data_IF_021108638200
#
_entry.id   IF_021108638200
#
_cell.length_a   1.000
_cell.length_b   1.000
_cell.length_c   1.000
_cell.angle_alpha   90.00
_cell.angle_beta   90.00
_cell.angle_gamma   90.00
#
_symmetry.space_group_name_H-M   'P 1'
#
loop_
_entity.id
_entity.type
_entity.pdbx_description
1 polymer ?
#
# COMPACT_ATOMS: atom_id res chain seq x y z
N UNK A 1 -28.67 -16.55 -24.63
CA UNK A 1 -29.93 -16.09 -23.78
C UNK A 1 -30.57 -14.87 -24.16
N UNK A 2 -29.75 -13.53 -24.62
CA UNK A 2 -30.96 -12.91 -25.21
C UNK A 2 -31.46 -12.94 -26.45
N UNK A 3 -30.40 -13.35 -27.74
CA UNK A 3 -30.30 -13.70 -28.94
C UNK A 3 -31.50 -14.40 -28.98
N UNK A 4 -31.18 -15.89 -28.45
CA UNK A 4 -32.26 -17.19 -28.19
C UNK A 4 -33.68 -16.78 -27.71
N UNK A 5 -33.91 -15.86 -26.76
CA UNK A 5 -35.50 -14.92 -26.70
C UNK A 5 -35.53 -14.35 -27.83
N UNK A 6 -35.03 -13.50 -28.98
CA UNK A 6 -35.52 -12.50 -29.49
C UNK A 6 -35.25 -14.27 -30.88
N UNK A 7 -35.23 -15.13 -30.96
CA UNK A 7 -35.30 -16.14 -31.62
C UNK A 7 -36.27 -16.85 -31.61
N UNK A 8 -36.57 -17.22 -30.69
CA UNK A 8 -37.73 -17.50 -30.05
C UNK A 8 -39.11 -16.73 -30.25
N UNK A 9 -39.24 -15.51 -29.96
CA UNK A 9 -40.12 -14.68 -30.41
C UNK A 9 -40.74 -14.47 -31.95
N UNK A 10 -39.64 -14.79 -33.01
CA UNK A 10 -39.53 -14.69 -34.37
C UNK A 10 -40.73 -16.10 -34.86
N UNK A 11 -40.27 -17.09 -33.95
CA UNK A 11 -41.30 -18.65 -34.11
C UNK A 11 -42.45 -18.26 -33.44
N UNK A 12 -42.84 -17.52 -32.90
CA UNK A 12 -43.75 -17.00 -32.14
C UNK A 12 -44.59 -15.91 -33.32
N UNK A 13 -43.94 -15.95 -34.24
CA UNK A 13 -44.69 -14.94 -35.00
C UNK A 13 -44.67 -13.51 -35.45
N UNK A 14 -43.77 -13.25 -34.52
CA UNK A 14 -43.26 -11.53 -34.10
C UNK A 14 -42.58 -11.08 -35.36
N UNK A 15 -42.93 -11.06 -36.73
CA UNK A 15 -42.14 -10.55 -37.44
C UNK A 15 -41.32 -9.33 -37.66
N UNK A 16 -41.35 -8.36 -37.24
CA UNK A 16 -40.90 -7.03 -36.86
C UNK A 16 -39.80 -7.25 -35.86
N UNK A 17 -38.75 -6.74 -36.43
CA UNK A 17 -37.16 -6.78 -35.91
C UNK A 17 -37.52 -5.54 -34.43
N UNK A 18 -37.90 -4.88 -34.80
CA UNK A 18 -37.83 -3.77 -33.59
C UNK A 18 -38.40 -4.10 -32.74
N UNK A 19 -39.91 -4.45 -33.01
CA UNK A 19 -40.76 -5.09 -31.60
C UNK A 19 -40.46 -6.18 -30.91
N UNK A 20 -39.83 -6.92 -31.99
CA UNK A 20 -39.22 -8.29 -31.24
C UNK A 20 -38.20 -8.25 -30.28
N UNK A 21 -36.66 -7.15 -30.96
CA UNK A 21 -35.52 -6.65 -29.81
C UNK A 21 -36.19 -5.67 -28.38
N UNK A 22 -37.35 -5.24 -28.21
CA UNK A 22 -38.02 -4.23 -27.34
C UNK A 22 -38.43 -5.13 -26.62
N UNK A 23 -39.77 -6.53 -27.29
CA UNK A 23 -40.11 -7.49 -26.57
C UNK A 23 -39.17 -8.50 -25.80
N UNK A 24 -38.08 -8.54 -26.42
CA UNK A 24 -37.46 -9.60 -25.93
C UNK A 24 -36.70 -8.90 -24.82
N UNK A 25 -35.95 -7.50 -25.22
CA UNK A 25 -35.04 -7.06 -23.66
C UNK A 25 -36.22 -6.55 -22.47
N UNK A 26 -37.65 -6.65 -22.81
CA UNK A 26 -38.44 -6.54 -21.92
C UNK A 26 -38.51 -7.79 -20.71
N UNK A 27 -38.57 -8.86 -21.46
CA UNK A 27 -38.47 -10.22 -20.89
C UNK A 27 -37.27 -10.41 -20.05
N UNK A 28 -36.36 -9.79 -20.74
CA UNK A 28 -35.25 -10.28 -19.93
C UNK A 28 -34.22 -9.02 -18.61
N UNK A 29 -34.97 -7.91 -19.34
CA UNK A 29 -34.38 -6.76 -17.94
C UNK A 29 -34.44 -7.53 -16.82
N UNK A 30 -35.28 -7.65 -16.46
CA UNK A 30 -35.57 -8.37 -14.49
C UNK A 30 -34.52 -9.24 -14.28
N UNK A 31 -34.30 -10.15 -15.19
CA UNK A 31 -33.65 -11.04 -14.71
C UNK A 31 -32.39 -11.03 -14.25
N UNK A 32 -31.44 -10.01 -15.41
CA UNK A 32 -30.40 -9.74 -15.88
C UNK A 32 -29.86 -8.80 -14.63
N UNK A 33 -30.60 -7.96 -14.55
CA UNK A 33 -30.91 -6.85 -13.54
C UNK A 33 -30.30 -7.54 -12.32
N UNK A 34 -31.33 -8.46 -11.68
CA UNK A 34 -31.52 -8.94 -10.40
C UNK A 34 -30.00 -10.01 -10.54
N UNK A 35 -29.77 -10.39 -11.52
CA UNK A 35 -28.18 -11.41 -11.24
C UNK A 35 -26.75 -10.27 -10.95
N UNK A 36 -27.14 -9.32 -11.89
CA UNK A 36 -26.38 -8.67 -11.44
C UNK A 36 -25.84 -7.87 -10.37
N UNK A 37 -27.17 -7.14 -10.40
CA UNK A 37 -27.56 -6.74 -8.76
C UNK A 37 -26.93 -7.53 -7.52
N UNK A 38 -27.55 -8.89 -7.74
CA UNK A 38 -26.98 -9.15 -6.52
C UNK A 38 -25.26 -10.03 -6.50
N UNK A 39 -24.79 -10.44 -7.32
CA UNK A 39 -23.60 -10.35 -7.19
C UNK A 39 -22.68 -8.66 -6.96
N UNK A 40 -23.27 -7.96 -7.75
CA UNK A 40 -22.21 -6.74 -7.56
C UNK A 40 -22.49 -6.39 -5.61
N UNK A 41 -23.61 -6.71 -5.04
CA UNK A 41 -23.77 -6.24 -4.19
C UNK A 41 -23.17 -7.44 -3.20
N UNK A 42 -23.12 -8.11 -3.78
CA UNK A 42 -22.08 -9.23 -2.74
C UNK A 42 -20.29 -8.85 -3.00
N UNK A 43 -20.00 -8.67 -3.58
CA UNK A 43 -18.67 -7.95 -3.43
C UNK A 43 -18.23 -6.64 -2.54
N UNK A 44 -19.47 -5.86 -2.09
CA UNK A 44 -19.62 -4.15 -1.71
C UNK A 44 -18.75 -4.77 -0.18
N UNK A 45 -18.98 -5.56 0.49
CA UNK A 45 -18.59 -5.33 1.99
C UNK A 45 -16.84 -5.23 1.62
N UNK A 46 -16.53 -6.22 0.80
CA UNK A 46 -15.10 -6.39 0.13
C UNK A 46 -14.29 -5.32 -0.11
N UNK A 47 -15.13 -4.58 -1.41
CA UNK A 47 -15.12 -3.13 -1.83
C UNK A 47 -14.61 -2.40 -0.71
N UNK A 48 -15.19 -2.06 0.48
CA UNK A 48 -15.56 -1.08 1.40
C UNK A 48 -14.47 -1.56 3.05
N UNK A 49 -13.69 -2.60 2.74
CA UNK A 49 -12.57 -3.59 3.90
C UNK A 49 -11.50 -2.44 3.60
N UNK A 50 -11.17 -2.31 5.05
CA UNK A 50 -10.11 -1.45 5.76
C UNK A 50 -9.09 -1.85 6.40
N UNK A 51 -9.13 -3.83 6.45
CA UNK A 51 -8.67 -4.72 7.40
C UNK A 51 -7.26 -4.94 6.46
N UNK A 52 -6.45 -5.74 7.28
CA UNK A 52 -5.28 -6.20 6.86
C UNK A 52 -5.61 -7.24 5.77
N UNK A 53 -5.03 -7.29 4.43
CA UNK A 53 -4.98 -7.82 3.01
C UNK A 53 -6.05 -7.42 2.30
N UNK A 54 -7.00 -6.00 2.95
CA UNK A 54 -7.81 -5.32 2.28
C UNK A 54 -7.22 -4.74 0.82
N UNK A 55 -5.86 -4.35 0.68
CA UNK A 55 -4.96 -3.90 -0.21
C UNK A 55 -5.19 -4.25 -1.58
N UNK A 56 -5.35 -5.69 -1.74
CA UNK A 56 -5.86 -6.58 -2.84
C UNK A 56 -6.73 -7.26 -2.79
N UNK A 57 -7.84 -7.21 -2.06
CA UNK A 57 -9.20 -7.60 -2.04
C UNK A 57 -9.76 -6.24 -2.69
N UNK A 58 -9.51 -5.16 -1.84
CA UNK A 58 -10.38 -3.82 -2.60
C UNK A 58 -10.35 -3.37 -4.03
N UNK A 59 -8.69 -3.33 -4.48
CA UNK A 59 -9.08 -3.39 -6.10
C UNK A 59 -9.98 -4.30 -7.08
N UNK A 60 -9.48 -5.74 -6.41
CA UNK A 60 -10.59 -6.70 -6.75
C UNK A 60 -12.22 -6.60 -7.22
N UNK A 61 -12.34 -6.15 -5.94
CA UNK A 61 -13.78 -5.78 -5.77
C UNK A 61 -14.63 -4.97 -7.05
N UNK A 62 -13.75 -3.61 -6.45
CA UNK A 62 -13.86 -2.43 -7.46
C UNK A 62 -13.73 -3.08 -8.98
N UNK A 63 -12.87 -3.53 -9.44
CA UNK A 63 -13.15 -3.72 -10.93
C UNK A 63 -14.03 -4.50 -11.19
N UNK A 64 -14.59 -6.10 -10.24
CA UNK A 64 -15.49 -6.77 -10.89
C UNK A 64 -16.66 -5.97 -10.56
N UNK A 65 -16.83 -5.12 -9.65
CA UNK A 65 -18.36 -4.32 -9.59
C UNK A 65 -18.52 -3.63 -10.79
N UNK A 66 -17.42 -2.73 -11.32
CA UNK A 66 -17.32 -1.97 -12.36
C UNK A 66 -17.42 -2.77 -13.56
N UNK A 67 -16.62 -3.56 -13.63
CA UNK A 67 -17.06 -4.92 -14.71
C UNK A 67 -18.60 -5.90 -14.79
N UNK A 68 -18.92 -5.89 -13.92
CA UNK A 68 -20.66 -6.18 -13.74
C UNK A 68 -21.34 -4.71 -14.35
N UNK A 69 -20.88 -3.96 -13.88
CA UNK A 69 -21.89 -3.00 -14.65
C UNK A 69 -21.75 -2.28 -16.00
N UNK A 70 -20.55 -2.36 -16.55
CA UNK A 70 -20.17 -2.07 -17.91
C UNK A 70 -20.70 -3.66 -18.65
N UNK A 71 -20.57 -4.40 -18.25
CA UNK A 71 -20.90 -5.97 -19.13
C UNK A 71 -22.93 -5.53 -18.88
N UNK A 72 -23.29 -5.76 -17.90
CA UNK A 72 -24.83 -5.36 -17.79
C UNK A 72 -25.48 -4.36 -18.87
N UNK A 73 -25.01 -3.36 -18.69
CA UNK A 73 -25.14 -2.10 -20.02
C UNK A 73 -25.44 -2.62 -21.58
N UNK A 74 -23.53 -3.42 -21.73
CA UNK A 74 -23.30 -3.67 -23.23
C UNK A 74 -24.39 -4.84 -23.45
N UNK A 75 -24.93 -5.89 -22.36
CA UNK A 75 -25.76 -6.35 -22.81
C UNK A 75 -26.97 -6.24 -22.81
N UNK A 76 -27.80 -5.50 -22.26
CA UNK A 76 -29.04 -5.05 -22.54
C UNK A 76 -29.34 -3.74 -23.10
N UNK A 77 -27.84 -3.17 -23.80
CA UNK A 77 -28.32 -1.96 -24.57
C UNK A 77 -27.10 -2.17 -26.20
N UNK A 78 -26.38 -2.29 -26.23
CA UNK A 78 -25.53 -2.88 -27.00
C UNK A 78 -25.46 -4.51 -27.60
N UNK A 79 -25.72 -4.95 -27.40
CA UNK A 79 -26.10 -6.44 -28.17
C UNK A 79 -27.77 -6.30 -28.64
N UNK A 80 -28.35 -6.26 -27.99
CA UNK A 80 -30.39 -5.68 -29.28
C UNK A 80 -29.89 -4.38 -30.15
N UNK A 81 -28.97 -3.66 -30.05
CA UNK A 81 -28.67 -2.70 -31.34
C UNK A 81 -28.05 -3.56 -32.31
N UNK A 82 -26.99 -4.29 -32.13
CA UNK A 82 -26.04 -5.02 -33.02
C UNK A 82 -27.08 -5.94 -33.57
N UNK A 83 -27.69 -6.74 -32.82
CA UNK A 83 -28.67 -7.70 -33.69
C UNK A 83 -29.54 -6.98 -34.10
N UNK A 84 -30.02 -5.49 -33.84
CA UNK A 84 -30.68 -5.21 -35.20
C UNK A 84 -30.27 -4.89 -36.57
N UNK A 85 -28.53 -4.47 -36.25
CA UNK A 85 -27.77 -4.22 -37.51
C UNK A 85 -27.77 -4.91 -38.70
N UNK A 86 -27.53 -6.48 -37.82
CA UNK A 86 -27.39 -7.51 -38.33
C UNK A 86 -28.08 -8.26 -38.93
N UNK A 87 -29.42 -8.32 -38.19
CA UNK A 87 -30.56 -9.20 -38.55
C UNK A 87 -30.98 -8.49 -39.50
N UNK A 88 -31.06 -6.97 -39.60
CA UNK A 88 -31.66 -6.50 -40.69
C UNK A 88 -31.56 -6.69 -42.22
N UNK A 89 -32.18 -6.94 -43.10
CA UNK A 89 -32.01 -6.88 -44.88
C UNK A 89 -31.99 -5.88 -45.36
N UNK A 90 -32.81 -5.18 -44.54
CA UNK A 90 -33.29 -3.63 -45.45
C UNK A 90 -31.88 -2.25 -44.58
N UNK A 91 -31.92 -1.94 -45.42
CA UNK A 91 -31.07 -0.39 -45.10
C UNK A 91 -31.98 0.31 -44.22
N UNK A 92 -31.59 0.31 -42.57
CA UNK A 92 -32.72 0.90 -41.76
C UNK A 92 -31.77 2.57 -41.71
N UNK A 93 -32.29 3.11 -42.02
CA UNK A 93 -32.17 4.70 -41.96
C UNK A 93 -32.07 4.67 -39.87
N UNK A 94 -30.42 4.50 -39.39
CA UNK A 94 -30.65 4.32 -38.03
C UNK A 94 -30.82 6.60 -37.66
N UNK A 95 -31.67 6.45 -36.78
CA UNK A 95 -31.83 7.69 -36.25
C UNK A 95 -30.42 8.08 -35.76
N UNK A 96 -30.22 9.45 -35.74
CA UNK A 96 -28.70 10.12 -35.91
C UNK A 96 -27.85 9.91 -33.79
N UNK A 97 -29.37 9.68 -33.26
CA UNK A 97 -29.64 9.83 -31.28
C UNK A 97 -28.71 8.36 -31.38
N UNK A 98 -28.83 7.37 -32.27
CA UNK A 98 -28.79 6.25 -31.47
C UNK A 98 -26.80 5.77 -32.22
N UNK A 99 -26.33 6.88 -33.05
CA UNK A 99 -25.22 7.26 -33.79
C UNK A 99 -24.56 7.50 -33.36
N UNK A 100 -24.96 8.55 -32.64
CA UNK A 100 -24.30 9.67 -31.38
C UNK A 100 -24.08 8.95 -30.00
N UNK A 101 -24.61 7.96 -29.67
CA UNK A 101 -24.80 7.18 -28.53
C UNK A 101 -23.66 6.62 -28.52
N UNK A 102 -23.59 5.54 -29.30
CA UNK A 102 -22.54 5.06 -30.05
C UNK A 102 -21.18 5.43 -30.01
N UNK A 103 -21.23 6.57 -30.75
CA UNK A 103 -19.95 6.75 -31.40
C UNK A 103 -19.51 7.99 -29.67
N UNK A 104 -20.22 8.23 -29.15
CA UNK A 104 -19.93 8.84 -27.54
C UNK A 104 -19.17 8.06 -26.27
N UNK A 105 -19.87 6.70 -26.82
CA UNK A 105 -19.35 5.72 -25.98
C UNK A 105 -18.63 4.95 -26.46
N UNK A 106 -17.96 5.08 -27.82
CA UNK A 106 -16.72 4.71 -28.16
C UNK A 106 -15.46 5.82 -27.90
N UNK A 107 -16.04 7.04 -28.09
CA UNK A 107 -15.03 8.10 -27.20
C UNK A 107 -14.93 8.02 -26.00
N UNK A 108 -15.86 7.54 -25.15
CA UNK A 108 -15.51 7.35 -23.58
C UNK A 108 -14.93 6.58 -23.39
N UNK A 109 -14.81 5.46 -23.87
CA UNK A 109 -13.98 4.08 -24.53
C UNK A 109 -12.18 3.92 -24.86
N UNK A 110 -12.30 5.55 -25.66
CA UNK A 110 -10.87 6.00 -26.07
C UNK A 110 -10.02 7.11 -25.38
N UNK A 111 -10.48 7.14 -23.78
CA UNK A 111 -9.64 7.42 -22.88
C UNK A 111 -8.40 6.90 -23.60
N UNK A 112 -7.73 8.08 -24.19
CA UNK A 112 -6.14 7.61 -24.37
C UNK A 112 -5.26 7.24 -23.22
N UNK A 113 -5.70 5.76 -22.92
CA UNK A 113 -4.50 5.81 -21.52
C UNK A 113 -3.20 5.67 -22.58
N UNK A 114 -2.83 7.30 -22.51
CA UNK A 114 -1.09 7.46 -22.81
C UNK A 114 -0.33 6.15 -21.68
N UNK A 115 -0.26 5.46 -22.78
CA UNK A 115 0.96 4.76 -21.53
C UNK A 115 1.62 5.63 -21.73
N UNK A 116 2.47 6.36 -21.06
CA UNK A 116 3.28 7.37 -20.68
C UNK A 116 4.57 6.61 -21.23
N UNK A 117 5.01 6.44 -22.81
CA UNK A 117 6.47 5.79 -22.70
C UNK A 117 7.27 6.03 -22.20
N UNK A 118 7.42 5.20 -20.97
CA UNK A 118 8.50 5.80 -19.80
C UNK A 118 9.99 6.42 -20.55
N UNK A 119 10.01 7.79 -20.63
CA UNK A 119 11.15 8.67 -20.80
C UNK A 119 12.16 7.87 -20.39
N UNK A 120 13.13 7.39 -21.38
CA UNK A 120 14.76 6.86 -20.74
C UNK A 120 15.81 7.55 -20.74
N UNK A 121 16.04 8.15 -19.95
CA UNK A 121 16.85 9.24 -19.15
C UNK A 121 17.62 8.75 -18.91
N UNK A 122 19.14 9.16 -19.11
CA UNK A 122 20.42 8.34 -18.69
C UNK A 122 20.83 9.88 -17.52
N UNK A 123 21.33 8.80 -16.44
CA UNK A 123 21.52 10.06 -14.94
C UNK A 123 22.96 9.54 -14.78
N UNK A 124 23.87 10.15 -14.10
CA UNK A 124 24.63 10.12 -13.12
C UNK A 124 25.04 9.50 -11.31
N UNK A 125 25.73 9.21 -10.90
CA UNK A 125 25.54 8.56 -9.73
C UNK A 125 25.22 9.76 -9.07
N UNK A 126 26.01 11.03 -8.39
CA UNK A 126 25.33 12.46 -8.17
C UNK A 126 24.12 12.50 -8.28
N UNK A 127 23.28 12.63 -9.62
CA UNK A 127 21.86 12.71 -9.80
C UNK A 127 20.75 11.92 -9.31
N UNK A 128 21.86 10.31 -9.51
CA UNK A 128 20.17 9.47 -8.88
C UNK A 128 20.63 9.55 -7.06
N UNK A 129 22.00 9.87 -6.50
CA UNK A 129 21.33 10.15 -5.19
C UNK A 129 20.80 11.63 -5.09
N UNK A 130 20.89 12.70 -6.11
CA UNK A 130 19.63 14.00 -5.31
C UNK A 130 18.36 13.59 -5.74
N UNK A 131 17.79 12.69 -6.91
CA UNK A 131 16.86 11.77 -6.80
C UNK A 131 16.16 11.16 -5.83
N UNK A 132 17.19 10.64 -5.28
CA UNK A 132 16.71 9.57 -4.13
C UNK A 132 16.19 10.64 -2.67
N UNK A 133 16.32 12.10 -2.39
CA UNK A 133 15.83 12.56 -1.76
C UNK A 133 14.28 12.49 -2.13
N UNK A 134 13.24 12.46 -3.01
CA UNK A 134 12.45 12.29 -3.49
C UNK A 134 11.81 10.58 -2.42
N UNK A 135 12.40 10.00 -2.09
CA UNK A 135 11.74 8.82 -1.42
C UNK A 135 11.03 9.05 -0.36
N UNK A 136 10.03 8.15 -0.09
CA UNK A 136 8.44 8.28 0.57
C UNK A 136 9.49 8.10 2.12
N UNK A 137 10.63 7.33 2.16
CA UNK A 137 10.99 7.20 3.52
C UNK A 137 11.43 8.26 4.42
N UNK A 138 11.69 9.58 3.46
CA UNK A 138 11.71 10.66 4.50
C UNK A 138 10.71 10.88 4.82
N UNK A 139 9.38 11.25 4.18
CA UNK A 139 8.47 11.39 4.60
C UNK A 139 7.67 10.85 5.58
N UNK A 140 7.71 9.58 5.74
CA UNK A 140 7.47 8.70 6.52
C UNK A 140 8.48 8.88 8.38
N UNK A 141 9.67 9.00 7.72
CA UNK A 141 10.20 9.70 8.95
C UNK A 141 9.57 11.37 9.43
N UNK A 142 9.74 12.11 8.52
CA UNK A 142 8.95 13.56 9.09
C UNK A 142 7.34 13.44 9.27
N UNK A 143 6.69 12.32 9.71
CA UNK A 143 5.44 12.05 10.21
C UNK A 143 6.08 11.68 11.27
N UNK A 144 6.46 10.93 11.74
CA UNK A 144 7.43 10.64 12.86
C UNK A 144 7.75 10.99 13.87
N UNK A 145 8.38 12.13 13.10
CA UNK A 145 9.15 13.33 13.89
C UNK A 145 7.51 14.14 14.84
N UNK A 146 7.01 14.58 14.13
CA UNK A 146 5.64 15.25 13.75
C UNK A 146 4.98 14.34 15.12
N UNK A 147 4.82 13.50 14.81
CA UNK A 147 4.17 12.43 15.97
C UNK A 147 4.60 12.47 17.35
N UNK A 148 5.93 12.36 17.33
CA UNK A 148 6.92 12.38 18.25
C UNK A 148 6.68 13.81 19.34
N UNK A 149 6.73 14.66 18.48
CA UNK A 149 6.27 16.46 18.94
C UNK A 149 5.00 16.55 19.45
N UNK A 150 3.64 15.76 19.07
CA UNK A 150 2.23 15.83 19.90
C UNK A 150 2.55 14.96 20.55
N UNK A 151 3.07 14.18 20.80
CA UNK A 151 3.41 12.67 21.87
C UNK A 151 3.89 13.24 23.15
N UNK A 152 4.97 14.14 22.98
CA UNK A 152 5.87 14.93 24.32
C UNK A 152 4.23 16.03 24.87
N UNK A 153 3.04 16.49 24.05
CA UNK A 153 2.47 17.31 24.69
C UNK A 153 1.05 16.47 25.76
N UNK A 154 0.79 15.29 25.23
CA UNK A 154 0.33 14.43 25.93
C UNK A 154 0.50 13.92 26.72
N UNK A 155 1.77 13.42 26.96
CA UNK A 155 2.85 13.30 28.40
C UNK A 155 2.31 13.46 29.33
N UNK A 156 1.61 14.88 29.77
CA UNK A 156 1.33 15.82 30.96
C UNK A 156 -0.21 15.64 30.96
N UNK A 157 -0.82 14.99 29.67
CA UNK A 157 -2.99 15.12 29.66
C UNK A 157 -2.87 13.75 31.29
N UNK A 158 -3.83 14.51 31.78
CA UNK A 158 -4.63 13.90 32.92
C UNK A 158 -5.44 12.90 32.25
N UNK A 159 -5.66 11.96 33.10
CA UNK A 159 -7.07 10.98 32.73
C UNK A 159 -8.20 11.43 32.30
N UNK A 160 -9.19 10.81 32.15
CA UNK A 160 -10.46 11.63 31.27
C UNK A 160 -11.13 11.33 32.92
N UNK A 161 -11.67 12.69 32.89
CA UNK A 161 -12.83 12.95 34.48
C UNK A 161 -14.06 12.05 33.68
N UNK A 162 -14.34 11.36 35.00
CA UNK A 162 -15.13 10.83 34.83
C UNK A 162 -16.96 11.66 35.71
N UNK A 163 -18.00 11.05 35.37
CA UNK A 163 -19.18 11.53 35.73
C UNK A 163 -19.41 10.58 36.07
N UNK A 164 -19.95 9.83 37.50
CA UNK A 164 -20.86 8.94 37.97
C UNK A 164 -22.20 9.36 38.57
N UNK A 165 -23.46 8.18 38.79
CA UNK A 165 -24.47 8.46 39.38
C UNK A 165 -24.59 6.87 40.16
N UNK A 166 -24.53 6.65 41.20
CA UNK A 166 -24.49 6.23 42.07
C UNK A 166 -25.30 5.78 43.41
N UNK A 167 -26.42 5.03 43.32
CA UNK A 167 -27.50 4.89 44.04
C UNK A 167 -26.99 4.04 45.30
N UNK A 168 -27.02 3.86 46.84
CA UNK A 168 -26.83 3.14 47.52
C UNK A 168 -27.93 2.86 48.39
N UNK A 169 -28.18 1.74 48.98
CA UNK A 169 -29.39 1.06 49.72
C UNK A 169 -30.80 1.14 49.23
N UNK A 170 -30.51 0.73 47.54
CA UNK A 170 -31.77 0.32 47.11
C UNK A 170 -32.63 -0.19 47.80
N UNK A 171 -33.84 0.02 49.00
CA UNK A 171 -34.78 -0.95 49.38
C UNK A 171 -36.37 -0.67 48.88
N UNK A 172 -36.88 -1.18 47.39
CA UNK A 172 -38.05 -1.17 47.55
C UNK A 172 -39.09 -0.94 48.04
N UNK A 173 -39.16 -1.45 49.28
CA UNK A 173 -40.10 -1.61 50.23
C UNK A 173 -40.06 -0.41 51.22
N UNK A 174 -39.11 0.61 51.27
CA UNK A 174 -39.00 1.14 52.18
C UNK A 174 -38.74 2.89 51.90
N UNK A 175 -38.50 2.73 50.50
CA UNK A 175 -38.50 4.19 49.78
C UNK A 175 -37.28 4.83 50.48
N UNK A 176 -35.99 4.29 50.58
CA UNK A 176 -34.85 4.66 51.34
C UNK A 176 -33.56 4.29 50.38
N UNK A 177 -32.42 5.31 50.36
CA UNK A 177 -31.68 5.16 49.48
C UNK A 177 -30.86 6.35 49.24
N UNK A 178 -29.87 6.56 48.78
CA UNK A 178 -28.92 7.41 48.54
C UNK A 178 -28.63 8.02 47.19
N UNK A 179 -28.79 8.95 46.53
CA UNK A 179 -28.42 9.02 45.25
C UNK A 179 -27.41 9.86 45.41
N UNK A 180 -26.29 9.61 44.64
CA UNK A 180 -25.24 10.21 44.59
C UNK A 180 -24.75 10.60 43.14
N UNK A 181 -24.35 11.63 42.85
CA UNK A 181 -24.16 12.22 41.69
C UNK A 181 -22.75 13.34 41.53
N UNK A 182 -21.72 12.72 40.73
CA UNK A 182 -20.79 13.32 41.04
C UNK A 182 -19.91 13.40 39.66
N UNK A 183 -18.36 13.94 40.07
CA UNK A 183 -17.24 14.14 38.91
C UNK A 183 -16.28 14.01 39.55
N UNK A 184 -15.36 12.29 39.14
CA UNK A 184 -13.96 12.12 39.22
C UNK A 184 -13.10 12.03 38.73
N UNK A 185 -11.98 12.54 39.34
CA UNK A 185 -10.74 12.81 38.86
C UNK A 185 -9.68 12.05 39.47
N UNK A 186 -8.92 11.01 38.72
CA UNK A 186 -7.93 10.25 39.14
C UNK A 186 -6.36 10.74 37.83
N UNK A 187 -5.24 11.05 39.02
CA UNK A 187 -4.13 11.87 38.26
C UNK A 187 -3.22 10.56 39.33
N UNK A 188 -1.99 9.61 38.52
CA UNK A 188 -1.30 9.02 38.80
C UNK A 188 0.27 10.26 39.38
N UNK A 189 1.34 9.45 40.09
CA UNK A 189 2.29 10.10 40.60
C UNK A 189 3.02 10.90 39.90
N UNK A 190 2.87 12.57 39.77
CA UNK A 190 3.20 13.30 39.27
C UNK A 190 5.06 12.81 38.81
N UNK A 191 5.33 12.27 39.13
CA UNK A 191 6.96 11.73 38.32
C UNK A 191 6.73 10.87 37.15
N UNK A 192 5.63 10.30 37.49
CA UNK A 192 5.14 9.33 35.84
C UNK A 192 4.83 10.28 35.00
N UNK A 193 4.28 11.52 35.01
CA UNK A 193 4.38 12.23 33.71
C UNK A 193 5.53 12.88 33.57
N UNK A 194 6.48 13.11 34.33
CA UNK A 194 7.78 13.43 33.95
C UNK A 194 8.50 12.89 33.59
N UNK A 195 8.39 10.88 33.38
CA UNK A 195 9.23 10.03 32.98
C UNK A 195 8.82 9.87 31.60
N UNK A 196 7.27 9.43 31.64
CA UNK A 196 6.70 9.53 30.40
C UNK A 196 7.01 11.04 29.05
N UNK A 197 7.10 12.33 29.62
CA UNK A 197 7.72 13.01 28.96
C UNK A 197 9.33 13.13 28.24
N UNK A 198 9.84 12.17 29.17
CA UNK A 198 11.03 12.38 29.01
C UNK A 198 11.12 11.08 27.90
N UNK A 199 10.49 9.95 28.17
CA UNK A 199 10.62 8.92 26.67
C UNK A 199 10.30 9.23 26.02
N UNK A 200 9.19 10.03 25.58
CA UNK A 200 8.67 10.91 24.45
C UNK A 200 10.15 11.51 23.96
N UNK A 201 10.60 12.14 24.59
CA UNK A 201 11.49 13.33 24.36
C UNK A 201 12.81 12.25 23.88
N UNK A 202 13.55 11.22 24.72
CA UNK A 202 14.12 10.54 23.58
C UNK A 202 13.99 9.88 22.25
N UNK A 203 12.38 9.36 22.32
CA UNK A 203 11.86 9.18 21.06
C UNK A 203 12.09 9.88 19.70
N UNK A 204 11.47 11.39 20.18
CA UNK A 204 11.90 12.43 19.51
C UNK A 204 13.20 12.78 18.74
N UNK A 205 14.12 12.38 19.56
CA UNK A 205 15.43 12.67 18.81
C UNK A 205 15.75 11.23 18.35
N UNK A 206 15.39 9.86 18.21
CA UNK A 206 15.70 9.06 18.06
C UNK A 206 14.85 9.07 16.48
N UNK A 207 13.68 9.62 16.12
CA UNK A 207 13.23 10.34 14.74
C UNK A 207 14.41 11.26 14.27
N UNK A 208 14.85 12.22 14.70
CA UNK A 208 15.11 13.23 14.39
C UNK A 208 16.78 12.40 13.77
N UNK A 209 17.44 11.43 14.48
CA UNK A 209 18.35 11.04 14.37
C UNK A 209 18.06 10.09 12.78
N UNK A 210 16.77 9.45 12.54
CA UNK A 210 16.17 8.78 11.32
C UNK A 210 16.82 9.15 10.32
N UNK A 211 16.68 10.56 9.96
CA UNK A 211 17.29 10.92 9.04
C UNK A 211 18.11 11.07 8.28
N UNK A 212 19.15 11.12 9.20
CA UNK A 212 20.35 10.93 8.50
C UNK A 212 21.05 9.28 8.35
N UNK A 213 20.50 8.55 9.09
CA UNK A 213 20.72 6.99 8.77
C UNK A 213 19.70 6.72 7.88
N UNK A 214 18.84 7.07 7.40
CA UNK A 214 17.85 6.99 6.31
C UNK A 214 19.16 7.33 4.76
N UNK A 215 19.67 9.16 4.84
CA UNK A 215 20.51 9.28 4.09
C UNK A 215 21.60 8.03 3.71
N UNK A 216 21.91 7.98 4.71
CA UNK A 216 23.09 6.75 4.61
C UNK A 216 23.05 5.67 3.79
N UNK A 217 21.93 4.94 4.48
CA UNK A 217 21.43 3.63 3.80
C UNK A 217 20.98 3.98 2.55
N UNK A 218 20.03 5.26 2.11
CA UNK A 218 19.46 5.65 0.89
C UNK A 218 20.52 5.52 -0.57
N UNK A 219 21.67 6.49 0.14
CA UNK A 219 22.93 6.56 -0.32
C UNK A 219 23.36 4.99 -1.09
N UNK A 220 23.59 4.33 0.11
CA UNK A 220 24.31 3.23 -0.28
C UNK A 220 23.53 2.16 -1.14
N UNK A 221 22.06 2.13 -1.15
CA UNK A 221 20.85 1.20 -1.98
C UNK A 221 21.24 1.68 -3.17
N UNK A 222 21.01 3.09 -3.63
CA UNK A 222 20.78 3.83 -4.52
C UNK A 222 22.23 3.31 -5.93
N UNK A 223 23.25 3.53 -4.91
CA UNK A 223 24.86 3.36 -5.08
C UNK A 223 24.82 1.72 -6.06
N UNK A 224 24.39 0.85 -5.10
CA UNK A 224 24.35 -0.69 -5.23
C UNK A 224 23.58 -0.93 -6.66
N UNK A 225 22.07 -0.20 -6.70
CA UNK A 225 21.38 -0.86 -7.50
C UNK A 225 21.93 0.22 -8.91
N UNK A 226 22.23 1.30 -9.13
CA UNK A 226 23.03 1.95 -10.13
C UNK A 226 24.13 1.41 -10.62
N UNK A 227 25.06 0.90 -9.65
CA UNK A 227 26.10 0.17 -10.53
C UNK A 227 26.15 -0.83 -10.92
N UNK A 228 25.36 -2.23 -10.59
CA UNK A 228 24.55 -2.97 -10.54
C UNK A 228 24.04 -3.48 -11.80
N UNK A 229 23.48 -2.24 -12.68
CA UNK A 229 22.62 -1.72 -13.94
C UNK A 229 23.58 -1.69 -14.32
N UNK A 230 24.70 -0.66 -14.03
CA UNK A 230 25.80 -0.45 -15.25
C UNK A 230 26.68 -1.26 -15.50
N UNK A 231 26.64 -2.50 -14.75
CA UNK A 231 27.92 -3.67 -14.77
C UNK A 231 26.78 -4.02 -15.85
N UNK A 232 25.71 -4.38 -15.82
CA UNK A 232 24.74 -5.16 -16.68
C UNK A 232 24.32 -4.36 -18.31
N UNK A 233 24.63 -3.38 -18.07
CA UNK A 233 24.70 -2.91 -19.82
C UNK A 233 26.07 -2.72 -20.23
N UNK A 234 27.11 -2.61 -19.53
CA UNK A 234 28.53 -2.97 -20.09
C UNK A 234 28.54 -4.11 -20.13
N UNK A 235 28.29 -5.45 -19.66
CA UNK A 235 28.49 -6.77 -19.97
C UNK A 235 27.20 -6.66 -21.30
N UNK A 236 25.91 -6.36 -21.30
CA UNK A 236 25.38 -6.70 -22.27
C UNK A 236 25.78 -6.08 -24.04
N UNK A 237 27.04 -5.28 -23.86
CA UNK A 237 27.23 -4.73 -24.67
C UNK A 237 28.55 -5.63 -25.43
N UNK A 238 28.81 -6.25 -24.42
CA UNK A 238 30.19 -7.37 -24.38
C UNK A 238 29.59 -8.96 -25.27
N UNK A 239 28.40 -9.14 -24.77
CA UNK A 239 27.49 -9.98 -25.26
C UNK A 239 26.99 -9.78 -26.84
N UNK A 240 26.40 -8.48 -27.18
CA UNK A 240 25.97 -8.61 -28.33
C UNK A 240 27.61 -8.24 -29.15
N UNK A 241 28.73 -8.18 -29.02
CA UNK A 241 29.97 -8.52 -29.80
C UNK A 241 30.11 -9.71 -30.19
N UNK A 242 30.27 -11.23 -28.52
CA UNK A 242 30.05 -12.23 -28.60
C UNK A 242 29.29 -12.86 -29.35
N UNK A 243 27.65 -12.08 -29.93
CA UNK A 243 26.36 -13.21 -30.44
C UNK A 243 26.86 -12.53 -32.10
N UNK A 244 27.24 -11.75 -32.19
CA UNK A 244 27.75 -11.30 -33.64
C UNK A 244 28.86 -11.87 -34.27
N UNK A 245 30.33 -13.25 -33.40
CA UNK A 245 31.34 -13.29 -33.38
C UNK A 245 30.54 -15.15 -33.61
N UNK A 246 29.35 -15.53 -32.79
CA UNK A 246 29.25 -16.62 -32.83
C UNK A 246 28.21 -17.26 -33.76
N UNK A 247 27.52 -15.83 -34.35
CA UNK A 247 26.74 -16.02 -35.95
C UNK A 247 27.10 -16.25 -36.68
N UNK A 248 28.57 -15.64 -36.92
CA UNK A 248 29.46 -15.76 -38.03
C UNK A 248 29.94 -17.02 -37.90
N UNK A 249 30.72 -17.19 -36.50
CA UNK A 249 31.20 -18.68 -36.88
C UNK A 249 30.13 -19.77 -37.05
N UNK A 250 28.85 -19.76 -36.36
CA UNK A 250 27.82 -20.94 -36.99
C UNK A 250 27.29 -20.73 -38.16
N UNK A 251 27.70 -19.71 -39.34
CA UNK A 251 27.26 -19.74 -40.37
C UNK A 251 28.46 -20.36 -40.98
N UNK A 252 29.98 -20.27 -40.64
CA UNK A 252 31.00 -21.10 -41.23
C UNK A 252 31.31 -22.33 -41.03
N UNK A 253 30.72 -22.89 -39.79
CA UNK A 253 30.66 -24.22 -39.50
C UNK A 253 29.84 -24.97 -40.33
N UNK A 254 27.97 -24.31 -40.57
CA UNK A 254 27.26 -24.78 -41.51
C UNK A 254 28.08 -25.15 -43.00
N UNK A 255 28.77 -23.96 -43.43
CA UNK A 255 29.16 -24.57 -45.25
C UNK A 255 30.19 -25.20 -44.73
N UNK A 256 31.20 -25.32 -44.01
CA UNK A 256 32.26 -26.07 -43.89
C UNK A 256 31.65 -27.50 -44.12
N UNK A 257 30.42 -27.92 -43.39
CA UNK A 257 29.66 -29.57 -43.08
C UNK A 257 29.29 -29.40 -44.69
N UNK A 258 28.80 -28.29 -45.19
CA UNK A 258 28.10 -28.68 -46.38
C UNK A 258 29.01 -29.02 -47.57
N UNK A 259 30.40 -28.54 -46.99
CA UNK A 259 31.28 -28.54 -48.41
C UNK A 259 31.69 -30.37 -48.58
N UNK A 260 32.29 -30.26 -47.17
CA UNK A 260 32.14 -31.83 -46.58
C UNK A 260 33.74 -31.58 -46.35
N UNK A 261 34.20 -30.32 -45.80
CA UNK A 261 35.40 -29.86 -45.36
C UNK A 261 35.48 -30.57 -43.69
N UNK A 262 34.21 -30.25 -42.72
CA UNK A 262 34.25 -30.76 -41.35
C UNK A 262 32.96 -31.56 -41.30
N UNK A 263 33.40 -32.53 -40.22
CA UNK A 263 32.36 -33.26 -39.42
C UNK A 263 31.18 -32.61 -38.90
N UNK A 264 29.89 -32.89 -39.28
CA UNK A 264 28.51 -32.46 -38.58
C UNK A 264 28.27 -31.95 -37.33
N UNK A 265 29.44 -32.99 -36.67
CA UNK A 265 29.04 -32.35 -35.27
C UNK A 265 29.51 -31.01 -34.87
N UNK A 266 30.74 -30.51 -36.12
CA UNK A 266 31.56 -29.18 -35.88
C UNK A 266 30.11 -27.97 -35.83
N UNK A 267 28.94 -27.90 -36.64
CA UNK A 267 27.87 -27.43 -37.03
C UNK A 267 27.22 -27.30 -35.68
N UNK A 268 26.81 -28.47 -34.90
CA UNK A 268 25.79 -28.62 -34.30
C UNK A 268 26.73 -28.14 -32.79
N UNK A 269 27.55 -28.79 -32.38
CA UNK A 269 28.84 -27.63 -31.33
C UNK A 269 28.74 -26.01 -31.54
N UNK A 270 28.43 -25.31 -32.64
CA UNK A 270 29.00 -24.10 -33.13
C UNK A 270 27.38 -23.30 -32.97
N UNK A 271 26.26 -24.25 -33.37
CA UNK A 271 25.16 -23.93 -32.88
C UNK A 271 24.52 -23.72 -31.46
N UNK A 272 25.12 -24.85 -30.69
CA UNK A 272 24.52 -25.17 -29.40
C UNK A 272 25.60 -23.56 -28.71
N UNK A 273 26.78 -22.84 -28.82
CA UNK A 273 27.35 -22.24 -28.14
C UNK A 273 26.92 -21.10 -28.64
N UNK A 274 25.92 -20.60 -29.73
CA UNK A 274 25.08 -19.94 -30.21
C UNK A 274 23.84 -19.42 -29.07
N UNK A 275 23.33 -20.69 -28.83
CA UNK A 275 21.74 -20.66 -28.07
C UNK A 275 22.43 -20.63 -27.07
N UNK A 276 23.40 -21.14 -25.98
CA UNK A 276 23.94 -20.97 -24.73
C UNK A 276 23.70 -19.47 -24.93
N UNK A 277 25.20 -18.42 -25.71
CA UNK A 277 24.73 -17.14 -25.36
C UNK A 277 23.40 -16.78 -25.62
N UNK A 278 22.46 -16.94 -26.55
CA UNK A 278 21.35 -16.10 -26.90
C UNK A 278 20.03 -16.87 -25.31
N UNK A 279 21.00 -17.45 -24.48
CA UNK A 279 19.96 -17.81 -23.31
C UNK A 279 20.34 -16.79 -22.45
N UNK A 280 21.80 -16.35 -21.84
CA UNK A 280 22.15 -16.06 -21.22
C UNK A 280 21.87 -14.27 -21.34
N UNK A 281 21.89 -13.93 -22.84
CA UNK A 281 21.28 -12.17 -23.28
C UNK A 281 20.22 -12.34 -22.97
N UNK A 282 19.04 -13.27 -22.57
CA UNK A 282 17.27 -13.27 -22.14
C UNK A 282 17.49 -12.96 -20.71
N UNK A 283 18.30 -13.82 -19.84
CA UNK A 283 18.54 -13.97 -18.56
C UNK A 283 18.92 -12.43 -18.13
N UNK A 284 20.09 -11.83 -18.77
CA UNK A 284 20.55 -10.76 -18.18
C UNK A 284 19.59 -9.93 -18.77
N UNK A 285 19.02 -9.62 -19.78
CA UNK A 285 17.89 -8.72 -20.26
C UNK A 285 17.00 -8.58 -18.95
N UNK A 286 16.38 -9.84 -18.61
CA UNK A 286 15.66 -9.78 -17.24
C UNK A 286 16.07 -9.31 -16.30
N UNK A 287 16.99 -9.70 -15.38
CA UNK A 287 18.10 -9.13 -14.66
C UNK A 287 18.04 -7.57 -14.49
N UNK A 288 18.51 -7.20 -15.41
CA UNK A 288 18.31 -5.25 -15.99
C UNK A 288 17.26 -4.80 -15.81
N UNK A 289 15.64 -5.66 -16.27
CA UNK A 289 14.74 -5.02 -15.95
C UNK A 289 14.45 -5.07 -13.96
N UNK A 290 14.63 -5.76 -13.68
CA UNK A 290 14.57 -6.04 -12.24
C UNK A 290 15.55 -4.93 -11.57
N UNK A 291 16.61 -4.76 -12.03
CA UNK A 291 17.19 -3.73 -11.93
C UNK A 291 17.06 -2.19 -11.64
N UNK A 292 16.02 -2.27 -13.07
CA UNK A 292 15.78 -0.76 -13.23
C UNK A 292 14.25 -0.14 -12.67
N UNK A 293 13.74 -1.35 -12.15
CA UNK A 293 12.22 -1.19 -11.31
C UNK A 293 12.74 -1.04 -9.75
N UNK A 294 13.76 -1.69 -9.41
CA UNK A 294 14.10 -1.14 -8.20
C UNK A 294 14.82 0.12 -8.21
N UNK A 295 15.45 0.58 -9.07
CA UNK A 295 16.41 2.03 -9.06
C UNK A 295 14.98 2.83 -8.97
N UNK A 296 14.17 2.88 -9.71
CA UNK A 296 12.70 3.73 -9.86
C UNK A 296 11.93 3.63 -8.48
N UNK A 297 12.09 2.20 -7.67
CA UNK A 297 11.36 2.38 -6.80
C UNK A 297 11.87 3.10 -5.60
N UNK A 298 13.77 3.14 -5.39
CA UNK A 298 14.04 3.67 -4.97
C UNK A 298 14.11 5.35 -5.07
N UNK A 299 13.95 5.99 -6.06
CA UNK A 299 14.09 7.40 -6.46
C UNK A 299 12.52 7.55 -6.82
N UNK A 300 12.06 7.05 -6.14
CA UNK A 300 9.88 7.32 -6.52
C UNK A 300 9.60 7.66 -7.64
N UNK A 301 10.13 7.27 -9.15
CA UNK A 301 10.00 8.08 -10.02
C UNK A 301 9.11 6.81 -10.83
N UNK A 302 8.62 7.45 -11.96
CA UNK A 302 7.95 6.42 -13.15
C UNK A 302 8.85 6.63 -14.28
N UNK A 303 10.09 7.28 -14.19
CA UNK A 303 10.53 7.10 -15.95
C UNK A 303 11.88 6.31 -15.79
N UNK A 304 12.14 5.48 -16.70
CA UNK A 304 13.23 4.06 -16.44
C UNK A 304 14.48 5.38 -17.04
N UNK A 305 15.34 5.36 -15.99
CA UNK A 305 16.53 5.40 -15.59
C UNK A 305 17.37 4.87 -16.35
N UNK A 306 18.42 5.26 -16.38
CA UNK A 306 19.37 4.12 -16.78
C UNK A 306 20.72 5.01 -16.63
N UNK A 307 22.18 4.38 -15.82
CA UNK A 307 23.55 4.42 -15.50
C UNK A 307 24.76 5.65 -16.96
N UNK A 308 24.65 6.70 -16.87
CA UNK A 308 25.59 6.81 -17.53
C UNK A 308 26.95 6.16 -17.97
N UNK A 309 26.90 6.01 -18.50
CA UNK A 309 28.23 5.35 -19.17
C UNK A 309 29.31 5.77 -18.96
N UNK A 310 30.55 5.98 -18.47
CA UNK A 310 31.59 6.96 -18.33
C UNK A 310 32.77 5.54 -17.81
N UNK A 311 33.76 5.95 -18.51
CA UNK A 311 34.94 5.14 -18.62
C UNK A 311 35.06 4.76 -17.04
N UNK A 312 35.18 3.15 -16.43
CA UNK A 312 35.22 3.05 -15.16
C UNK A 312 37.36 3.42 -14.83
N UNK A 313 37.23 4.53 -14.02
CA UNK A 313 38.46 4.94 -13.51
C UNK A 313 38.93 3.64 -11.98
N UNK A 314 40.03 3.35 -11.78
CA UNK A 314 39.94 2.69 -10.86
C UNK A 314 39.70 3.19 -9.47
N UNK A 315 38.91 2.92 -8.56
CA UNK A 315 38.37 3.58 -7.55
C UNK A 315 39.89 3.18 -6.69
N UNK A 316 40.64 4.07 -6.48
CA UNK A 316 41.22 4.23 -5.26
C UNK A 316 40.33 4.55 -3.65
N UNK A 317 40.71 2.92 -2.82
CA UNK A 317 39.92 3.02 -1.86
C UNK A 317 40.60 4.21 -0.94
N UNK A 318 39.50 4.84 -0.34
CA UNK A 318 39.63 6.09 0.39
C UNK A 318 40.11 5.26 1.75
N UNK A 319 41.54 5.86 2.30
CA UNK A 319 41.89 5.93 3.94
C UNK A 319 40.03 5.89 4.55
N UNK A 320 40.12 4.49 5.38
CA UNK A 320 39.01 4.46 6.04
C UNK A 320 39.51 5.30 7.41
N UNK A 321 39.04 7.07 7.38
CA UNK A 321 38.84 7.66 8.32
C UNK A 321 38.09 6.88 9.48
N UNK A 322 38.41 6.35 10.18
CA UNK A 322 38.00 5.77 12.18
C UNK A 322 36.58 6.59 12.32
N UNK A 323 35.48 7.04 11.64
CA UNK A 323 34.53 7.87 12.26
C UNK A 323 33.57 6.81 12.98
N UNK A 324 33.84 7.29 14.45
CA UNK A 324 32.57 6.94 15.44
C UNK A 324 31.77 7.09 15.28
N UNK A 325 31.49 8.15 14.62
CA UNK A 325 29.95 8.78 14.35
C UNK A 325 28.65 7.92 13.30
N UNK A 326 29.37 7.40 13.58
CA UNK A 326 28.23 6.06 11.91
C UNK A 326 27.10 6.33 12.27
N UNK A 327 25.35 7.03 11.80
CA UNK A 327 24.69 7.52 11.91
C UNK A 327 23.83 6.56 12.71
N UNK A 328 24.02 5.17 12.28
CA UNK A 328 23.05 3.57 12.61
C UNK A 328 23.74 3.66 14.17
N UNK A 329 25.01 3.87 14.24
CA UNK A 329 25.16 3.36 15.83
C UNK A 329 25.22 4.31 16.73
N UNK A 330 25.03 6.05 16.18
CA UNK A 330 23.59 6.88 16.98
C UNK A 330 22.65 6.81 17.13
N UNK A 331 21.50 6.10 16.11
CA UNK A 331 20.58 5.37 16.19
C UNK A 331 20.57 4.38 17.34
N UNK A 332 21.18 3.09 17.04
CA UNK A 332 21.47 2.34 18.12
C UNK A 332 21.77 2.38 19.73
N UNK A 333 22.31 3.56 19.93
CA UNK A 333 22.98 3.94 20.77
C UNK A 333 21.17 4.57 22.07
N UNK A 334 20.64 5.80 20.44
CA UNK A 334 19.74 6.27 21.25
C UNK A 334 18.75 5.26 21.76
N UNK A 335 18.41 3.81 21.28
CA UNK A 335 17.63 2.98 21.94
C UNK A 335 17.80 2.62 22.91
N UNK A 336 18.98 2.70 23.49
CA UNK A 336 19.42 2.31 25.18
C UNK A 336 18.78 3.57 25.51
N UNK A 337 19.30 4.49 25.50
CA UNK A 337 18.53 5.89 26.14
C UNK A 337 17.09 5.55 26.14
N UNK A 338 16.35 5.17 25.12
CA UNK A 338 14.76 4.97 25.10
C UNK A 338 14.29 3.84 25.93
N UNK A 339 15.33 2.82 26.35
CA UNK A 339 14.95 1.72 26.85
C UNK A 339 15.27 2.10 28.68
N UNK A 340 16.47 3.06 28.27
CA UNK A 340 16.37 3.48 30.21
C UNK A 340 15.61 4.56 30.31
N UNK A 341 14.97 5.79 29.73
CA UNK A 341 13.84 5.98 30.03
C UNK A 341 12.11 5.08 30.28
N UNK A 342 12.18 4.03 29.48
CA UNK A 342 11.01 2.94 29.39
C UNK A 342 11.30 2.81 31.06
N UNK A 343 12.23 2.24 31.44
CA UNK A 343 12.22 1.66 33.03
C UNK A 343 12.19 2.80 33.63
N UNK A 344 12.28 3.62 33.86
CA UNK A 344 11.78 5.04 34.66
C UNK A 344 10.15 5.35 34.64
N UNK A 345 9.63 5.18 33.58
CA UNK A 345 8.50 5.50 33.23
C UNK A 345 8.11 4.09 34.42
N UNK A 346 8.53 2.89 33.80
CA UNK A 346 7.95 1.60 34.43
C UNK A 346 8.04 1.73 36.31
N UNK A 347 9.06 1.96 36.53
CA UNK A 347 9.24 2.39 37.92
C UNK A 347 7.50 3.16 38.66
N UNK A 348 8.07 4.40 37.57
CA UNK A 348 6.89 5.34 38.23
C UNK A 348 5.57 5.06 38.38
N UNK A 349 5.27 4.43 37.43
CA UNK A 349 3.83 3.14 37.30
C UNK A 349 3.60 2.58 38.32
N UNK A 350 4.42 2.07 39.65
CA UNK A 350 4.46 1.74 40.52
C UNK A 350 4.52 2.40 41.86
N UNK A 351 4.13 3.57 41.67
CA UNK A 351 3.94 4.93 42.67
C UNK A 351 2.51 4.86 42.49
N UNK A 352 2.00 5.35 44.28
CA UNK A 352 0.59 5.62 44.23
C UNK A 352 0.12 6.47 43.33
N UNK A 353 -1.25 5.82 42.88
CA UNK A 353 -2.52 6.63 42.06
C UNK A 353 -3.03 7.52 43.08
N UNK A 354 -3.46 9.04 42.75
CA UNK A 354 -4.74 9.61 43.54
C UNK A 354 -5.66 9.65 42.80
N UNK A 355 -6.81 9.82 43.42
CA UNK A 355 -8.11 10.05 42.94
C UNK A 355 -9.00 10.64 43.80
N UNK A 356 -9.52 12.21 43.22
CA UNK A 356 -10.85 12.79 44.01
C UNK A 356 -11.85 13.12 43.34
N UNK A 357 -12.98 12.48 44.28
CA UNK A 357 -14.22 12.70 43.60
C UNK A 357 -15.05 13.97 44.97
N UNK A 358 -15.72 14.30 43.68
CA UNK A 358 -16.79 15.72 44.29
C UNK A 358 -18.15 15.29 43.62
N UNK A 359 -19.24 15.00 44.80
CA UNK A 359 -20.71 14.39 44.72
C UNK A 359 -21.39 15.41 45.50
N UNK A 360 -22.67 15.34 44.55
CA UNK A 360 -24.20 15.91 45.49
C UNK A 360 -24.64 14.77 45.50
N UNK A 361 -25.07 14.62 46.96
CA UNK A 361 -26.09 13.50 47.20
C UNK A 361 -27.57 13.55 47.88
N UNK A 362 -28.30 13.21 47.33
CA UNK A 362 -29.72 13.31 48.29
C UNK A 362 -30.47 11.99 48.55
N UNK A 363 -30.43 12.27 50.20
CA UNK A 363 -31.51 11.00 50.72
C UNK A 363 -32.48 10.98 50.57
N UNK A 364 -33.00 9.60 50.12
CA UNK A 364 -34.52 9.81 49.93
C UNK A 364 -35.55 10.32 51.04
N UNK A 365 -36.34 11.08 50.43
CA UNK A 365 -37.33 11.68 51.50
C UNK A 365 -36.69 13.08 52.08
N UNK A 366 -35.29 13.73 52.12
CA UNK A 366 -34.95 14.81 52.44
C UNK A 366 -34.96 15.72 51.41
N UNK A 367 -35.45 17.29 51.75
CA UNK A 367 -35.66 18.16 50.69
C UNK A 367 -34.29 18.86 49.86
N UNK A 368 -33.50 18.44 50.36
CA UNK A 368 -32.12 19.27 50.13
C UNK A 368 -30.95 18.55 50.06
N UNK A 369 -30.21 18.61 49.31
CA UNK A 369 -29.30 18.06 48.82
C UNK A 369 -27.61 18.12 49.62
N UNK A 370 -27.08 17.46 49.53
CA UNK A 370 -26.07 17.47 50.64
C UNK A 370 -24.54 17.40 49.33
N UNK A 371 -23.70 18.02 49.63
CA UNK A 371 -21.91 18.22 48.78
C UNK A 371 -21.33 17.11 49.87
N UNK A 372 -20.66 16.88 48.98
CA UNK A 372 -19.51 16.22 49.87
C UNK A 372 -17.97 15.84 48.39
N UNK A 373 -17.39 15.25 49.27
CA UNK A 373 -16.03 15.14 48.16
C UNK A 373 -14.81 13.91 49.12
N UNK A 374 -14.51 13.07 48.56
CA UNK A 374 -14.03 12.08 48.88
C UNK A 374 -12.37 12.24 48.02
N UNK A 375 -11.25 11.86 48.91
CA UNK A 375 -9.92 11.79 48.19
C UNK A 375 -9.71 10.43 48.65
N UNK A 376 -9.19 9.65 47.26
CA UNK A 376 -8.39 8.32 47.82
C UNK A 376 -7.35 8.28 47.53
N UNK A 377 -5.98 7.37 47.82
CA UNK A 377 -4.77 6.60 47.07
C UNK A 377 -4.67 5.32 47.01
N UNK A 378 -4.30 5.01 45.52
CA UNK A 378 -4.26 3.24 45.78
C UNK A 378 -2.68 2.98 45.68
N UNK A 379 -2.48 2.17 46.11
CA UNK A 379 -1.19 1.29 46.50
C UNK A 379 -1.10 -0.17 46.13
N UNK A 380 -0.13 -0.01 45.38
CA UNK A 380 0.08 -1.45 44.41
C UNK A 380 0.84 -2.81 45.87
N UNK A 381 -0.03 -3.10 46.91
CA UNK A 381 0.44 -3.65 47.74
C UNK A 381 0.84 -5.22 47.41
N UNK A 382 -0.07 -5.91 46.55
CA UNK A 382 0.44 -7.13 46.08
C UNK A 382 0.84 -7.03 44.41
N UNK A 383 1.87 -8.08 44.23
CA UNK A 383 2.41 -8.09 43.07
C UNK A 383 3.36 -7.29 42.63
N UNK A 384 4.27 -6.88 44.15
CA UNK A 384 5.77 -6.83 43.78
C UNK A 384 6.69 -7.53 43.03
N UNK A 385 6.73 -8.76 42.72
CA UNK A 385 7.78 -9.58 42.34
C UNK A 385 7.36 -9.53 40.70
N UNK A 386 6.18 -9.44 40.23
CA UNK A 386 5.56 -8.81 38.69
C UNK A 386 5.98 -7.52 38.37
N UNK A 387 5.86 -6.69 39.98
CA UNK A 387 6.33 -5.36 39.14
C UNK A 387 7.62 -4.94 38.21
N UNK A 388 8.75 -5.98 40.05
CA UNK A 388 10.21 -6.00 39.68
C UNK A 388 10.61 -6.80 38.30
N UNK A 389 9.70 -7.52 37.69
CA UNK A 389 10.36 -8.06 36.79
C UNK A 389 10.05 -7.75 35.44
N UNK A 390 8.87 -6.70 35.58
CA UNK A 390 9.05 -5.46 34.19
C UNK A 390 10.06 -4.58 34.10
N UNK A 391 10.59 -4.15 35.25
CA UNK A 391 11.58 -3.22 35.47
C UNK A 391 12.99 -4.25 35.21
N UNK A 392 13.02 -5.38 34.82
CA UNK A 392 14.54 -6.41 34.48
C UNK A 392 13.98 -6.95 32.94
#
# INVERSE_FOLDING_TARGET
VLISTFNQLEKDGIKDIIQRVIEGTKIRLRPVLMTASVAALGFIPMALSTGAGAEVQKPLATVVIGGLITATFLTLVVLPLLYIIFSSKRKIKVKPIVTTVVIAFAICLSNNVQAQQPVTKRVSSSEAITLAKNNLQYEVNNQQVNKGKAQIKTATALPKTGVFAENEDLRPSDNTGILKIGVSQSVAWPGLYKAQKNLYGEQLKYYNLGAAAIDVQLKRDVRTVYYQLWYLQDKQQLYHRLDSIYKSLNAAAILKVKTGDSPGLDSIAANVRMRELQALMEQMSKEMQIQQQSLMQLLNTTDVLLPQMIPMEKLTMPVMASDSTHPLLALQSQNINIANAGINVVKNENKPEFSGRFFSQRLWGAKDPFTGFSVSAGFPLFGAKAYQSKVK
#
